data_IF_947802162162
#
_entry.id   IF_947802162162
#
_cell.length_a   1.000
_cell.length_b   1.000
_cell.length_c   1.000
_cell.angle_alpha   90.00
_cell.angle_beta   90.00
_cell.angle_gamma   90.00
#
_symmetry.space_group_name_H-M   'P 1'
#
loop_
_entity.id
_entity.type
_entity.pdbx_description
1 polymer ?
#
# COMPACT_ATOMS: atom_id res chain seq x y z
N UNK A 1 -29.75 -30.65 50.33
CA UNK A 1 -29.26 -30.79 52.15
C UNK A 1 -27.70 -30.01 52.71
N UNK A 2 -27.89 -29.53 53.25
CA UNK A 2 -26.77 -28.39 54.40
C UNK A 2 -25.44 -28.20 54.19
N UNK A 3 -25.48 -26.54 54.01
CA UNK A 3 -25.08 -26.09 54.45
C UNK A 3 -23.70 -25.87 55.41
N UNK A 4 -22.38 -24.63 56.08
CA UNK A 4 -22.59 -23.71 56.48
C UNK A 4 -21.15 -23.50 55.99
N UNK A 5 -20.55 -21.84 56.15
CA UNK A 5 -20.93 -20.84 56.96
C UNK A 5 -19.38 -21.37 57.92
N UNK A 6 -18.34 -20.18 57.19
CA UNK A 6 -17.66 -19.88 58.67
C UNK A 6 -16.79 -18.56 57.82
N UNK A 7 -16.54 -16.96 57.49
CA UNK A 7 -16.75 -16.08 58.60
C UNK A 7 -15.36 -15.96 59.18
N UNK A 8 -14.93 -14.60 58.37
CA UNK A 8 -14.28 -13.33 59.54
C UNK A 8 -12.82 -13.57 60.26
N UNK A 9 -11.73 -13.03 59.74
CA UNK A 9 -11.25 -12.64 60.95
C UNK A 9 -10.56 -10.78 60.15
N UNK A 10 -11.16 -9.87 60.99
CA UNK A 10 -10.30 -8.76 60.28
C UNK A 10 -9.54 -8.02 61.62
N UNK A 11 -8.17 -7.87 61.00
CA UNK A 11 -7.22 -6.96 62.52
C UNK A 11 -6.74 -6.02 61.56
N UNK A 12 -7.03 -4.94 61.68
CA UNK A 12 -6.53 -3.46 61.82
C UNK A 12 -5.82 -3.64 62.45
N UNK A 13 -4.40 -2.68 62.19
CA UNK A 13 -3.57 -2.36 63.43
C UNK A 13 -2.80 -0.82 62.67
N UNK A 14 -3.65 0.40 62.95
CA UNK A 14 -3.34 1.95 63.29
C UNK A 14 -2.30 1.83 63.92
N UNK A 15 -0.61 2.65 63.87
CA UNK A 15 0.13 3.44 64.71
C UNK A 15 0.93 3.84 63.47
N UNK A 16 1.61 5.26 63.50
CA UNK A 16 1.12 6.41 64.50
C UNK A 16 2.27 7.10 63.78
N UNK A 17 2.13 8.39 63.42
CA UNK A 17 2.95 9.55 63.47
C UNK A 17 4.40 9.59 64.34
N UNK A 18 5.73 9.87 63.48
CA UNK A 18 6.05 11.37 64.04
C UNK A 18 7.20 11.47 62.76
N UNK A 19 7.43 12.82 62.62
CA UNK A 19 8.01 13.75 62.96
C UNK A 19 9.19 14.59 62.71
N UNK A 20 9.56 14.96 61.80
CA UNK A 20 10.60 16.51 62.11
C UNK A 20 12.15 16.13 62.00
N UNK A 21 12.69 16.13 61.29
CA UNK A 21 14.10 16.87 61.33
C UNK A 21 14.76 17.40 59.92
N UNK A 22 15.41 18.71 59.41
CA UNK A 22 15.61 19.07 59.17
C UNK A 22 17.17 19.22 58.80
N UNK A 23 17.98 18.84 57.63
CA UNK A 23 19.02 19.79 57.01
C UNK A 23 19.49 19.08 55.58
N UNK A 24 19.93 20.44 54.61
CA UNK A 24 20.70 20.01 53.54
C UNK A 24 21.59 19.09 53.38
N UNK A 25 21.83 18.55 52.41
CA UNK A 25 23.07 18.58 51.61
C UNK A 25 22.28 17.64 49.98
N UNK A 26 23.37 18.99 49.29
CA UNK A 26 23.20 18.61 47.87
C UNK A 26 23.70 17.19 47.45
N UNK A 27 23.14 16.54 47.01
CA UNK A 27 23.23 15.92 45.85
C UNK A 27 22.55 15.54 44.36
N UNK A 28 23.01 16.24 43.21
CA UNK A 28 22.88 16.51 42.08
C UNK A 28 22.15 15.09 41.58
N UNK A 29 21.47 14.49 42.04
CA UNK A 29 21.06 13.32 41.20
C UNK A 29 20.77 13.44 39.83
N UNK A 30 21.43 13.32 38.71
CA UNK A 30 21.21 13.56 37.04
C UNK A 30 20.64 11.99 36.48
N UNK A 31 19.19 11.91 36.86
CA UNK A 31 18.72 10.65 36.47
C UNK A 31 18.01 10.90 35.17
N UNK A 32 19.28 10.55 34.32
CA UNK A 32 19.28 10.24 33.03
C UNK A 32 18.14 9.20 32.76
N UNK A 33 16.99 9.49 32.67
CA UNK A 33 15.71 8.87 31.76
C UNK A 33 16.20 9.10 30.59
N UNK A 34 16.55 8.34 29.74
CA UNK A 34 16.63 7.93 28.48
C UNK A 34 15.01 7.99 27.74
N UNK A 35 14.10 9.40 28.01
CA UNK A 35 13.19 9.73 26.96
C UNK A 35 12.99 9.24 26.15
N UNK A 36 13.20 7.55 25.40
CA UNK A 36 12.58 7.03 24.37
C UNK A 36 11.45 7.80 23.91
N UNK A 37 11.04 8.84 23.94
CA UNK A 37 9.92 8.85 23.42
C UNK A 37 9.19 8.18 21.85
N UNK A 38 8.01 7.43 22.70
CA UNK A 38 7.14 6.27 21.47
C UNK A 38 7.14 7.14 20.13
N UNK A 39 7.88 6.69 19.66
CA UNK A 39 7.40 7.41 17.68
C UNK A 39 6.20 7.26 17.19
N UNK A 40 5.49 8.55 17.69
CA UNK A 40 4.21 7.86 16.34
C UNK A 40 4.08 7.36 15.99
N UNK A 41 3.16 6.22 15.52
CA UNK A 41 3.04 5.22 14.57
C UNK A 41 1.44 5.32 13.90
N UNK A 42 1.99 5.63 12.20
CA UNK A 42 0.88 5.48 11.29
C UNK A 42 0.69 4.34 10.50
N UNK A 43 -0.56 4.08 10.37
CA UNK A 43 -0.82 2.45 9.74
C UNK A 43 -1.16 2.98 8.37
N UNK A 44 -0.43 2.30 7.16
CA UNK A 44 -0.33 2.39 5.91
C UNK A 44 -0.88 1.05 5.24
N UNK A 45 -1.62 1.44 4.40
CA UNK A 45 -2.82 0.36 3.95
C UNK A 45 -2.14 0.48 2.76
N UNK A 46 -1.68 -0.68 1.91
CA UNK A 46 -1.19 -1.19 0.69
C UNK A 46 -1.88 -2.39 -0.25
N UNK A 47 -1.99 -2.77 -0.93
CA UNK A 47 -2.52 -3.97 -2.04
C UNK A 47 -1.08 -5.01 -2.32
N UNK A 48 -0.53 -5.83 -1.02
CA UNK A 48 0.85 -6.79 -1.30
C UNK A 48 0.94 -7.60 -2.38
N UNK A 49 0.25 -7.43 -3.39
CA UNK A 49 0.74 -8.51 -4.82
C UNK A 49 1.17 -7.74 -6.33
N UNK A 50 1.50 -6.79 -5.68
CA UNK A 50 2.18 -5.68 -7.14
C UNK A 50 3.43 -5.36 -7.64
N UNK A 51 4.19 -6.66 -7.54
CA UNK A 51 5.28 -6.31 -7.94
C UNK A 51 5.61 -5.58 -9.44
N UNK A 52 6.96 -4.55 -9.11
CA UNK A 52 7.57 -4.70 -8.05
C UNK A 52 7.57 -3.24 -7.04
N UNK A 53 6.12 -3.01 -7.18
CA UNK A 53 6.02 -1.73 -6.04
C UNK A 53 5.51 -2.10 -4.50
N UNK A 54 5.12 -2.91 -4.46
CA UNK A 54 4.76 -3.59 -3.35
C UNK A 54 3.91 -5.34 -3.13
N UNK A 55 4.40 -6.10 -2.93
CA UNK A 55 4.75 -7.28 -2.86
C UNK A 55 4.85 -8.08 -1.60
N UNK A 56 4.22 -9.62 -1.36
CA UNK A 56 5.16 -10.52 -0.54
C UNK A 56 5.98 -11.03 -1.35
N UNK A 57 7.30 -11.16 -0.17
CA UNK A 57 8.39 -11.68 -0.99
C UNK A 57 8.58 -13.40 -0.08
N UNK A 58 8.11 -14.28 -0.71
CA UNK A 58 7.79 -15.79 -0.45
C UNK A 58 9.17 -16.28 -0.12
N UNK A 59 10.36 -16.20 -0.57
CA UNK A 59 11.78 -16.51 -0.14
C UNK A 59 12.19 -15.62 1.30
N UNK A 60 11.88 -14.79 1.37
CA UNK A 60 11.88 -13.77 2.40
C UNK A 60 11.75 -13.47 3.54
N UNK A 61 10.71 -14.75 4.16
CA UNK A 61 9.00 -15.00 4.83
C UNK A 61 7.85 -14.21 4.38
N UNK A 62 7.12 -13.67 5.22
CA UNK A 62 6.30 -12.85 4.63
C UNK A 62 5.89 -11.37 5.00
N UNK A 63 7.40 -10.66 4.63
CA UNK A 63 7.36 -9.39 4.22
C UNK A 63 6.93 -9.21 3.01
N UNK A 64 6.72 -8.29 3.26
CA UNK A 64 5.96 -6.85 2.72
C UNK A 64 7.26 -6.30 1.93
N UNK A 65 7.76 -6.17 0.51
CA UNK A 65 8.82 -5.21 0.23
C UNK A 65 8.78 -4.73 -0.90
N UNK A 66 9.25 -3.50 -1.90
CA UNK A 66 8.71 -3.29 -2.77
C UNK A 66 8.99 -1.57 -2.77
N UNK A 67 8.95 -0.81 -4.17
CA UNK A 67 9.17 0.08 -4.24
C UNK A 67 8.68 1.75 -3.21
N UNK A 68 7.28 1.13 -3.40
CA UNK A 68 6.21 1.85 -2.36
C UNK A 68 6.54 1.90 -0.97
N UNK A 69 6.89 0.20 -0.48
CA UNK A 69 7.61 0.20 0.70
C UNK A 69 8.74 0.59 1.31
N UNK A 70 9.96 0.38 0.21
CA UNK A 70 10.94 1.72 0.69
C UNK A 70 10.90 3.09 0.88
N UNK A 71 9.66 3.51 -0.09
CA UNK A 71 9.44 4.77 -0.16
C UNK A 71 8.42 5.20 1.38
N UNK A 72 7.54 4.52 1.47
CA UNK A 72 6.76 5.17 2.54
C UNK A 72 7.92 4.74 3.92
N UNK A 73 8.99 4.07 4.08
CA UNK A 73 9.48 3.90 4.97
C UNK A 73 10.62 5.09 5.13
N UNK A 74 10.67 5.60 4.15
CA UNK A 74 11.80 6.80 3.35
C UNK A 74 11.17 7.92 4.57
N UNK A 75 9.87 7.86 4.30
CA UNK A 75 8.91 9.28 4.22
C UNK A 75 8.47 9.53 5.56
N UNK A 76 8.44 8.04 6.23
CA UNK A 76 8.28 7.57 7.53
C UNK A 76 9.14 8.47 8.58
N UNK A 77 10.76 8.31 7.80
CA UNK A 77 11.88 8.72 8.81
C UNK A 77 12.30 10.13 8.42
N UNK A 78 11.47 10.58 7.37
CA UNK A 78 11.60 12.14 7.22
C UNK A 78 10.42 12.77 8.10
N UNK A 79 9.43 12.05 8.36
CA UNK A 79 8.31 12.37 9.48
C UNK A 79 9.20 12.48 10.88
N UNK A 80 9.76 11.56 11.22
CA UNK A 80 10.44 11.20 12.62
C UNK A 80 9.10 10.19 13.38
N UNK A 81 8.65 9.65 12.09
CA UNK A 81 7.50 8.59 12.62
C UNK A 81 7.57 7.18 12.40
N UNK A 82 6.68 6.22 12.43
CA UNK A 82 6.81 4.52 12.49
C UNK A 82 5.89 4.02 11.43
N UNK A 83 6.05 3.92 10.17
CA UNK A 83 4.98 3.73 9.29
C UNK A 83 4.68 1.78 9.44
N UNK A 84 3.90 1.41 10.14
CA UNK A 84 3.00 0.13 10.16
C UNK A 84 2.53 -0.22 8.96
N UNK A 85 3.05 -1.04 7.49
CA UNK A 85 2.34 -1.63 6.92
C UNK A 85 0.87 -2.44 6.94
N UNK A 86 0.26 -2.59 6.33
CA UNK A 86 -0.84 -3.47 6.70
C UNK A 86 -1.57 -4.11 5.21
N UNK A 87 -1.56 -5.43 4.57
CA UNK A 87 -1.78 -5.70 3.70
C UNK A 87 -3.22 -5.75 3.46
N UNK A 88 -4.35 -5.42 2.31
CA UNK A 88 -5.43 -5.03 2.29
C UNK A 88 -6.25 -5.63 0.93
N UNK A 89 -6.74 -6.02 0.28
CA UNK A 89 -7.16 -5.86 -1.39
C UNK A 89 -7.18 -4.32 -1.40
N UNK A 90 -7.44 -4.14 -2.85
CA UNK A 90 -6.65 -2.83 -3.31
C UNK A 90 -8.35 -2.07 -3.40
N UNK A 91 -9.58 -2.87 -3.27
CA UNK A 91 -10.76 -2.12 -3.13
C UNK A 91 -11.05 -1.79 -2.23
N UNK A 92 -10.14 -2.14 -0.97
CA UNK A 92 -11.03 -1.71 0.47
C UNK A 92 -10.12 -0.54 0.94
N UNK A 93 -8.87 -0.35 0.09
CA UNK A 93 -8.00 0.79 0.75
C UNK A 93 -8.80 1.78 1.29
N UNK A 94 -8.89 2.42 0.42
CA UNK A 94 -10.02 3.78 0.13
C UNK A 94 -11.02 4.02 1.30
N UNK A 95 -11.59 3.12 0.84
CA UNK A 95 -12.84 2.76 2.41
C UNK A 95 -12.28 3.08 3.52
N UNK A 96 -11.35 2.05 3.54
CA UNK A 96 -10.52 1.83 5.09
C UNK A 96 -9.77 3.03 5.45
N UNK A 97 -9.00 3.89 4.43
CA UNK A 97 -8.73 5.32 4.58
C UNK A 97 -9.89 6.61 5.13
N UNK A 98 -10.94 6.26 4.96
CA UNK A 98 -11.82 7.39 5.05
C UNK A 98 -12.53 6.69 6.16
N UNK A 99 -12.74 5.88 6.48
CA UNK A 99 -13.06 5.41 8.13
C UNK A 99 -11.94 4.96 9.10
N UNK A 100 -10.91 5.40 9.08
CA UNK A 100 -9.75 6.13 9.69
C UNK A 100 -8.78 4.98 10.34
N UNK A 101 -9.05 3.75 9.33
CA UNK A 101 -8.67 2.65 10.09
C UNK A 101 -7.09 1.83 9.93
N UNK A 102 -6.62 3.33 8.52
CA UNK A 102 -5.36 3.22 8.34
C UNK A 102 -5.53 4.80 8.12
N UNK A 103 -4.32 5.16 7.97
CA UNK A 103 -3.57 6.67 8.12
C UNK A 103 -3.29 7.60 6.73
N UNK A 104 -2.61 6.24 5.87
CA UNK A 104 -2.29 6.48 4.72
C UNK A 104 -2.22 4.64 3.95
N UNK A 105 -2.62 5.43 2.37
CA UNK A 105 -2.68 4.43 1.47
C UNK A 105 -1.14 4.97 0.57
N UNK A 106 -0.18 3.99 0.11
CA UNK A 106 0.69 3.63 -0.64
C UNK A 106 0.48 2.20 -1.44
N UNK A 107 -0.15 2.11 -2.48
CA UNK A 107 -0.37 1.11 -3.22
C UNK A 107 -0.24 1.51 -4.67
N UNK A 108 0.73 1.56 -5.61
CA UNK A 108 0.86 1.78 -6.78
C UNK A 108 -0.44 2.42 -7.64
N UNK A 109 -1.11 3.67 -6.35
CA UNK A 109 -2.41 4.22 -6.44
C UNK A 109 -2.53 5.41 -7.26
N UNK A 110 -2.97 5.58 -8.70
CA UNK A 110 -3.43 6.82 -9.36
C UNK A 110 -4.22 7.57 -9.33
N UNK A 111 -4.47 8.98 -8.39
CA UNK A 111 -5.34 9.51 -8.54
C UNK A 111 -5.94 9.63 -9.44
N UNK A 112 -7.60 9.39 -9.03
CA UNK A 112 -8.70 10.25 -9.92
C UNK A 112 -10.12 10.86 -9.58
N UNK A 113 -10.80 11.62 -10.29
CA UNK A 113 -12.30 12.47 -10.07
C UNK A 113 -12.76 11.48 -8.84
N UNK A 114 -13.54 10.50 -8.69
CA UNK A 114 -14.07 9.77 -7.81
C UNK A 114 -13.02 9.59 -6.37
N UNK A 115 -11.93 9.24 -6.30
CA UNK A 115 -10.88 9.23 -5.27
C UNK A 115 -10.97 10.28 -4.67
N UNK A 116 -10.85 11.52 -5.28
CA UNK A 116 -10.68 12.42 -4.99
C UNK A 116 -11.59 13.50 -4.35
N UNK A 117 -12.68 13.32 -4.61
CA UNK A 117 -13.92 13.63 -3.77
C UNK A 117 -13.86 12.96 -1.96
N UNK A 118 -13.47 12.14 -2.09
CA UNK A 118 -13.15 11.46 -0.71
C UNK A 118 -11.56 11.27 0.27
N UNK A 119 -10.84 11.49 -0.69
CA UNK A 119 -9.51 11.17 -0.41
C UNK A 119 -8.73 12.81 -0.68
N UNK A 120 -7.05 13.05 -0.39
CA UNK A 120 -6.30 13.52 -0.64
C UNK A 120 -5.08 13.15 -1.03
N UNK A 121 -4.24 13.16 -1.96
CA UNK A 121 -3.54 13.19 -2.74
C UNK A 121 -2.26 13.68 -2.42
N UNK A 122 -1.02 13.09 -2.21
CA UNK A 122 0.29 14.13 -2.14
C UNK A 122 0.64 14.45 -3.78
N UNK A 123 1.65 14.92 -3.88
CA UNK A 123 2.59 15.26 -5.03
C UNK A 123 2.98 13.68 -5.60
N UNK A 124 2.92 13.79 -6.90
CA UNK A 124 3.58 12.18 -8.15
C UNK A 124 4.48 12.19 -7.54
N UNK A 125 4.96 10.64 -7.08
CA UNK A 125 6.44 9.89 -6.89
C UNK A 125 6.60 9.22 -8.72
N UNK A 126 5.91 8.50 -8.60
CA UNK A 126 6.23 7.96 -10.30
C UNK A 126 5.01 8.13 -11.48
N UNK A 127 5.68 7.31 -12.50
CA UNK A 127 4.66 7.34 -13.59
C UNK A 127 4.96 6.09 -14.84
N UNK A 128 4.08 5.56 -14.83
CA UNK A 128 3.79 4.36 -15.98
C UNK A 128 2.74 4.20 -16.89
N UNK A 129 2.93 3.17 -17.81
CA UNK A 129 2.30 3.27 -18.85
C UNK A 129 1.45 1.84 -18.88
N UNK A 130 0.22 1.49 -19.41
CA UNK A 130 -0.85 0.80 -18.85
C UNK A 130 -0.54 -0.35 -20.69
N UNK A 131 -0.72 -1.55 -20.07
CA UNK A 131 -0.54 -2.55 -21.54
C UNK A 131 -1.65 -3.50 -21.29
N UNK A 132 -1.52 -4.11 -22.55
CA UNK A 132 -2.59 -5.24 -22.33
C UNK A 132 -2.07 -6.67 -22.45
N UNK A 133 -1.98 -7.55 -21.03
CA UNK A 133 -1.23 -9.06 -21.37
C UNK A 133 -1.75 -9.64 -21.85
N UNK A 134 -1.25 -10.40 -22.78
CA UNK A 134 -1.95 -11.56 -23.67
C UNK A 134 -1.30 -13.16 -23.78
N UNK A 135 -1.55 -13.98 -24.11
CA UNK A 135 -1.22 -15.69 -24.43
C UNK A 135 -0.23 -15.11 -25.42
N UNK A 136 0.94 -15.61 -26.23
CA UNK A 136 1.63 -15.20 -27.35
C UNK A 136 0.62 -16.01 -28.56
N UNK A 137 -0.22 -17.47 -28.19
CA UNK A 137 -0.56 -17.74 -29.26
C UNK A 137 -2.16 -17.66 -29.23
N UNK A 138 -2.44 -16.14 -28.78
CA UNK A 138 -3.81 -15.83 -28.53
C UNK A 138 -4.53 -15.66 -30.18
N UNK A 139 -3.14 -14.94 -30.84
CA UNK A 139 -3.48 -14.11 -31.77
C UNK A 139 -3.99 -12.27 -31.78
N UNK A 140 -4.33 -12.12 -30.63
CA UNK A 140 -4.24 -11.08 -30.04
C UNK A 140 -3.33 -9.91 -29.97
N UNK A 141 -3.88 -9.02 -31.09
CA UNK A 141 -2.08 -8.26 -31.05
C UNK A 141 -2.30 -6.47 -31.24
N UNK A 142 -3.59 -6.34 -30.67
CA UNK A 142 -4.37 -5.08 -30.69
C UNK A 142 -5.70 -4.86 -30.08
N UNK A 143 -6.32 -3.81 -29.46
CA UNK A 143 -7.72 -3.47 -28.84
C UNK A 143 -8.55 -4.54 -29.45
N UNK A 144 -8.49 -4.03 -31.16
CA UNK A 144 -9.78 -4.81 -32.15
C UNK A 144 -9.68 -6.07 -31.66
N UNK A 145 -8.81 -6.67 -31.48
CA UNK A 145 -9.22 -8.31 -31.50
C UNK A 145 -9.39 -8.71 -30.14
N UNK A 146 -9.66 -7.90 -29.02
CA UNK A 146 -10.51 -8.18 -27.72
C UNK A 146 -12.00 -8.33 -27.99
N UNK A 147 -12.76 -8.21 -29.38
CA UNK A 147 -13.59 -8.72 -29.80
C UNK A 147 -14.52 -10.12 -29.57
N UNK A 148 -15.64 -10.42 -28.51
CA UNK A 148 -15.57 -11.32 -27.68
C UNK A 148 -15.03 -12.07 -26.96
N UNK A 149 -14.09 -11.38 -26.39
CA UNK A 149 -13.07 -11.96 -25.33
C UNK A 149 -13.12 -11.52 -23.93
N UNK A 150 -12.83 -11.84 -23.20
CA UNK A 150 -12.88 -11.78 -21.33
C UNK A 150 -11.55 -11.08 -21.21
N UNK A 151 -11.23 -10.03 -20.57
CA UNK A 151 -10.47 -9.35 -19.84
C UNK A 151 -10.18 -9.27 -18.76
N UNK A 152 -9.59 -9.28 -17.89
CA UNK A 152 -9.11 -9.34 -16.10
C UNK A 152 -8.55 -8.29 -16.23
N UNK A 153 -9.38 -7.38 -15.10
CA UNK A 153 -8.67 -6.28 -14.11
C UNK A 153 -8.94 -6.46 -12.86
N UNK A 154 -7.88 -5.51 -12.03
CA UNK A 154 -8.28 -4.99 -10.98
C UNK A 154 -9.25 -4.65 -10.41
N UNK A 155 -9.99 -5.09 -9.47
CA UNK A 155 -11.71 -4.33 -9.12
C UNK A 155 -10.77 -3.00 -8.21
N UNK A 156 -11.88 -1.80 -8.70
CA UNK A 156 -11.25 -0.40 -8.01
C UNK A 156 -10.30 0.28 -8.73
N UNK A 157 -9.77 -0.32 -9.58
CA UNK A 157 -8.50 0.34 -10.31
C UNK A 157 -8.64 1.28 -11.13
N UNK A 158 -8.05 1.99 -12.01
CA UNK A 158 -8.03 2.95 -13.54
C UNK A 158 -8.16 1.91 -14.55
N UNK A 159 -7.02 0.37 -14.66
CA UNK A 159 -7.31 -0.78 -15.09
C UNK A 159 -8.83 -1.36 -15.73
N UNK A 160 -9.70 -0.65 -14.55
CA UNK A 160 -11.13 -1.42 -14.60
C UNK A 160 -11.98 -0.07 -15.13
N UNK A 161 -11.30 1.36 -14.89
CA UNK A 161 -12.39 2.28 -15.81
C UNK A 161 -12.08 2.30 -17.22
N UNK A 162 -10.76 1.91 -17.86
CA UNK A 162 -9.75 1.69 -18.79
C UNK A 162 -10.74 0.96 -19.64
N UNK A 163 -10.76 -0.14 -19.33
CA UNK A 163 -11.29 -1.78 -19.51
C UNK A 163 -13.06 -1.39 -20.35
N UNK A 164 -13.49 -0.56 -18.86
CA UNK A 164 -14.71 -0.40 -19.26
C UNK A 164 -15.11 0.89 -20.47
N UNK A 165 -13.88 1.44 -20.81
CA UNK A 165 -14.19 2.58 -21.81
C UNK A 165 -13.19 1.90 -23.50
N UNK A 166 -12.68 0.53 -23.37
CA UNK A 166 -12.69 -0.24 -24.29
C UNK A 166 -13.50 -1.34 -24.77
N UNK A 167 -14.76 -1.45 -23.66
CA UNK A 167 -15.59 -1.97 -23.89
C UNK A 167 -17.01 -1.41 -24.39
N UNK A 168 -16.65 0.40 -24.58
CA UNK A 168 -17.37 0.98 -25.61
C UNK A 168 -17.28 1.44 -26.76
N UNK A 169 -16.19 0.42 -27.16
CA UNK A 169 -15.74 0.69 -28.71
C UNK A 169 -15.41 -0.90 -28.89
N UNK A 170 -14.98 -1.68 -28.58
CA UNK A 170 -15.20 -3.12 -29.08
C UNK A 170 -15.93 -4.05 -27.75
N UNK A 171 -16.51 -4.77 -28.69
CA UNK A 171 -17.35 -6.07 -27.91
C UNK A 171 -16.43 -7.36 -26.79
N UNK A 172 -15.87 -6.09 -25.81
CA UNK A 172 -15.25 -6.84 -25.31
C UNK A 172 -15.84 -7.37 -23.21
N UNK A 173 -15.78 -8.49 -22.78
CA UNK A 173 -16.22 -8.69 -21.50
C UNK A 173 -15.27 -8.31 -20.53
N UNK A 174 -15.68 -7.52 -19.91
CA UNK A 174 -14.48 -6.91 -18.47
C UNK A 174 -14.28 -7.84 -17.05
N UNK A 175 -13.41 -8.77 -16.34
CA UNK A 175 -13.94 -9.43 -15.59
C UNK A 175 -12.91 -9.23 -14.33
N UNK A 176 -14.05 -8.63 -13.29
CA UNK A 176 -12.95 -8.13 -12.18
C UNK A 176 -12.38 -9.46 -11.46
N UNK A 177 -11.30 -9.11 -10.51
CA UNK A 177 -10.83 -9.60 -9.75
C UNK A 177 -10.12 -9.03 -8.64
N UNK A 178 -9.95 -9.82 -7.44
CA UNK A 178 -9.44 -9.24 -5.94
C UNK A 178 -8.07 -8.75 -6.40
N UNK A 179 -6.99 -9.84 -6.80
CA UNK A 179 -5.59 -9.47 -6.78
C UNK A 179 -5.10 -9.87 -8.37
N UNK A 180 -3.91 -9.38 -8.56
CA UNK A 180 -3.47 -9.41 -9.75
C UNK A 180 -3.19 -10.77 -10.02
N UNK A 181 -2.05 -11.78 -9.19
CA UNK A 181 -2.24 -13.18 -9.49
C UNK A 181 -3.50 -14.03 -9.74
N UNK A 182 -4.52 -13.39 -9.54
CA UNK A 182 -6.01 -14.26 -9.40
C UNK A 182 -5.44 -14.07 -11.51
N UNK A 183 -5.66 -13.12 -11.84
CA UNK A 183 -6.08 -12.54 -13.34
C UNK A 183 -5.03 -13.54 -13.86
N UNK A 184 -3.76 -13.60 -13.36
CA UNK A 184 -2.63 -14.30 -14.00
C UNK A 184 -2.98 -15.21 -13.87
N UNK A 185 -3.50 -16.31 -13.43
CA UNK A 185 -4.08 -17.83 -13.14
C UNK A 185 -5.26 -18.21 -13.93
N UNK A 186 -6.23 -17.01 -13.59
CA UNK A 186 -7.29 -17.45 -14.49
C UNK A 186 -7.24 -17.29 -16.24
N UNK A 187 -6.40 -16.18 -16.79
CA UNK A 187 -5.61 -16.06 -18.15
C UNK A 187 -4.92 -17.49 -18.45
N UNK A 188 -4.30 -18.18 -17.71
CA UNK A 188 -2.98 -19.43 -17.59
C UNK A 188 -4.61 -20.49 -17.76
N UNK A 189 -5.25 -20.62 -16.72
CA UNK A 189 -6.20 -21.35 -16.88
C UNK A 189 -7.11 -21.18 -18.36
N UNK A 190 -7.26 -20.49 -19.17
CA UNK A 190 -7.80 -20.14 -20.18
C UNK A 190 -9.69 -19.53 -19.58
N UNK A 191 -10.18 -19.20 -18.77
CA UNK A 191 -10.41 -18.41 -18.07
C UNK A 191 -10.40 -16.99 -18.39
N UNK A 192 -9.88 -16.66 -18.65
CA UNK A 192 -9.63 -14.54 -19.27
C UNK A 192 -8.95 -15.15 -20.58
N UNK A 193 -8.82 -14.13 -21.56
CA UNK A 193 -8.22 -14.21 -22.86
C UNK A 193 -7.51 -12.94 -22.66
N UNK A 194 -7.13 -12.31 -21.96
CA UNK A 194 -6.34 -11.05 -21.58
C UNK A 194 -6.34 -10.30 -20.23
N UNK A 195 -5.32 -9.35 -19.95
CA UNK A 195 -5.81 -8.77 -18.52
C UNK A 195 -5.06 -7.54 -18.89
N UNK A 196 -5.41 -6.24 -18.38
CA UNK A 196 -4.84 -4.99 -18.37
C UNK A 196 -3.75 -4.68 -17.01
N UNK A 197 -2.90 -4.46 -17.62
CA UNK A 197 -2.02 -4.60 -16.46
C UNK A 197 -1.21 -2.73 -16.22
N UNK A 198 -0.34 -2.41 -15.25
CA UNK A 198 0.71 -1.43 -15.46
C UNK A 198 1.82 -2.13 -16.21
N UNK A 199 2.47 -1.54 -16.89
CA UNK A 199 3.67 -2.13 -17.64
C UNK A 199 4.66 -2.77 -16.87
N UNK A 200 5.14 -2.23 -15.74
CA UNK A 200 6.40 -2.57 -15.09
C UNK A 200 5.75 -3.79 -14.18
N UNK A 201 4.71 -4.26 -13.85
CA UNK A 201 4.14 -4.97 -13.22
C UNK A 201 3.59 -6.36 -13.96
N UNK A 202 3.67 -5.99 -15.43
CA UNK A 202 3.41 -6.95 -16.87
C UNK A 202 5.07 -7.76 -16.78
N UNK A 203 5.79 -7.03 -17.19
CA UNK A 203 7.21 -6.89 -17.27
C UNK A 203 7.62 -8.34 -16.08
N UNK A 204 7.36 -8.27 -14.76
CA UNK A 204 7.59 -9.04 -14.30
C UNK A 204 6.90 -10.49 -14.23
N UNK A 205 5.67 -10.68 -14.58
CA UNK A 205 4.91 -11.59 -15.32
C UNK A 205 5.49 -12.23 -16.65
N UNK A 206 6.13 -11.36 -17.75
CA UNK A 206 6.32 -11.98 -18.76
C UNK A 206 7.90 -12.69 -18.89
N UNK A 207 8.41 -12.00 -17.85
CA UNK A 207 9.50 -12.53 -17.31
C UNK A 207 9.72 -14.26 -16.85
N UNK A 208 8.64 -14.17 -16.02
CA UNK A 208 8.74 -15.47 -15.43
C UNK A 208 7.53 -16.56 -16.18
N UNK A 209 6.98 -15.75 -17.51
CA UNK A 209 6.10 -16.52 -18.14
C UNK A 209 6.29 -16.78 -19.26
N UNK A 210 7.20 -17.37 -19.92
CA UNK A 210 7.35 -17.30 -21.64
C UNK A 210 6.43 -17.02 -22.12
N UNK A 211 5.27 -17.71 -21.96
CA UNK A 211 4.25 -18.07 -23.04
C UNK A 211 3.04 -16.96 -23.13
N UNK A 212 3.13 -15.62 -22.21
CA UNK A 212 2.86 -14.30 -22.44
C UNK A 212 3.38 -13.49 -23.24
N UNK A 213 2.82 -12.31 -23.29
CA UNK A 213 3.58 -11.39 -24.45
C UNK A 213 2.28 -9.69 -23.97
N UNK A 214 2.69 -8.99 -24.12
CA UNK A 214 2.01 -7.32 -23.54
C UNK A 214 1.80 -6.36 -25.07
N UNK A 215 1.31 -5.64 -25.11
CA UNK A 215 1.29 -4.27 -26.51
C UNK A 215 0.53 -3.32 -25.38
N UNK A 216 1.20 -2.23 -25.81
CA UNK A 216 0.40 -0.61 -24.96
C UNK A 216 -1.24 -0.78 -25.79
N UNK A 217 -1.83 -0.10 -24.36
CA UNK A 217 -3.02 0.05 -24.76
C UNK A 217 -3.07 1.75 -25.72
N UNK A 218 -4.26 1.94 -26.68
CA UNK A 218 -4.37 2.49 -27.98
C UNK A 218 -3.99 4.20 -27.31
N UNK A 219 -4.92 4.25 -26.28
CA UNK A 219 -5.15 5.40 -25.59
C UNK A 219 -4.52 5.44 -23.87
N UNK A 220 -3.47 6.00 -23.79
CA UNK A 220 -2.53 5.83 -22.40
C UNK A 220 -3.39 6.68 -21.32
N UNK A 221 -4.00 6.33 -19.98
CA UNK A 221 -4.41 7.31 -19.31
C UNK A 221 -3.16 7.95 -18.84
N UNK A 222 -3.64 9.44 -18.24
CA UNK A 222 -2.41 10.00 -17.47
C UNK A 222 -2.63 9.36 -15.68
N UNK A 223 -1.47 8.68 -16.27
CA UNK A 223 -1.39 7.80 -14.98
C UNK A 223 -0.03 8.36 -14.29
N UNK A 224 -0.14 8.93 -12.84
CA UNK A 224 0.80 8.56 -12.26
C UNK A 224 0.42 8.03 -10.85
N UNK A 225 1.03 7.78 -9.86
CA UNK A 225 1.09 7.22 -8.87
C UNK A 225 1.40 8.46 -7.61
N UNK A 226 0.34 8.39 -6.72
CA UNK A 226 0.63 9.24 -5.33
C UNK A 226 -0.29 8.17 -4.14
N UNK A 227 0.41 9.26 -3.17
CA UNK A 227 0.61 8.63 -1.51
C UNK A 227 -1.57 8.96 -1.47
N UNK A 228 -2.43 8.28 -1.00
CA UNK A 228 -3.44 9.21 -0.28
C UNK A 228 -3.32 9.21 1.11
N UNK A 229 -3.94 10.19 1.65
CA UNK A 229 -4.26 10.61 2.90
C UNK A 229 -5.84 10.81 3.23
N UNK A 230 -5.95 11.27 4.45
CA UNK A 230 -7.47 11.47 4.76
C UNK A 230 -7.64 13.38 4.14
N UNK A 231 -9.32 12.86 3.64
CA UNK A 231 -9.72 14.41 3.00
C UNK A 231 -9.04 15.27 4.15
N UNK A 232 -8.23 16.62 3.43
CA UNK A 232 -8.52 17.76 4.77
C UNK A 232 -7.61 17.29 5.59
N UNK A 233 -6.61 16.11 5.50
CA UNK A 233 -5.47 15.95 6.17
C UNK A 233 -4.28 16.90 6.22
N UNK A 234 -3.52 17.58 7.45
CA UNK A 234 -2.04 17.97 7.10
C UNK A 234 -1.51 16.78 7.10
N UNK A 235 -1.59 15.96 6.58
CA UNK A 235 -0.51 15.07 6.47
C UNK A 235 -0.37 14.96 5.04
N UNK A 236 -1.14 15.73 4.21
CA UNK A 236 -0.47 15.61 2.98
C UNK A 236 0.55 16.79 2.90
N UNK A 237 0.32 17.47 3.14
CA UNK A 237 1.63 18.86 3.45
C UNK A 237 3.03 18.50 3.74
N UNK A 238 3.21 17.83 5.01
CA UNK A 238 4.21 16.92 5.54
C UNK A 238 4.86 15.75 4.14
N UNK A 239 4.10 15.00 4.02
CA UNK A 239 4.13 14.18 2.74
C UNK A 239 4.83 14.58 1.47
N UNK A 240 4.19 15.95 0.63
CA UNK A 240 4.72 16.53 -0.08
C UNK A 240 6.18 17.18 0.00
N UNK A 241 6.04 17.22 1.42
CA UNK A 241 7.67 17.82 2.34
C UNK A 241 8.61 16.83 1.72
N UNK A 242 8.51 16.00 2.30
CA UNK A 242 9.19 14.57 2.60
C UNK A 242 9.81 14.28 1.27
N UNK A 243 8.78 14.09 0.19
CA UNK A 243 8.47 13.64 -1.08
C UNK A 243 9.83 14.60 -1.59
N UNK A 244 9.64 16.07 -1.77
CA UNK A 244 10.34 16.79 -2.63
C UNK A 244 11.86 16.50 -1.55
N UNK A 245 12.47 16.77 -0.39
CA UNK A 245 13.57 16.36 0.06
C UNK A 245 14.30 15.36 -0.68
N UNK A 246 13.58 14.04 -0.29
CA UNK A 246 13.78 12.65 -0.85
C UNK A 246 14.49 12.91 -2.50
N UNK A 247 13.57 13.85 -3.01
CA UNK A 247 14.01 13.63 -4.63
C UNK A 247 15.18 14.64 -4.82
N UNK A 248 15.07 15.60 -3.79
CA UNK A 248 16.53 16.35 -3.72
C UNK A 248 17.82 15.90 -3.67
N UNK A 249 17.67 14.83 -2.99
CA UNK A 249 18.49 14.30 -2.25
C UNK A 249 18.87 12.59 -3.04
N UNK A 250 17.74 12.08 -4.31
CA UNK A 250 18.45 11.61 -4.76
C UNK A 250 17.90 9.81 -4.76
N UNK A 251 17.01 10.15 -3.80
CA UNK A 251 16.83 9.09 -2.93
C UNK A 251 15.56 8.19 -3.96
N UNK A 252 14.26 9.19 -4.51
CA UNK A 252 13.63 8.38 -5.13
C UNK A 252 14.34 7.60 -6.37
N UNK A 253 14.71 8.67 -7.01
CA UNK A 253 15.79 7.98 -8.39
C UNK A 253 16.82 6.48 -8.20
N UNK A 254 17.49 6.49 -6.50
CA UNK A 254 17.72 5.33 -6.40
C UNK A 254 16.89 4.31 -6.01
N UNK A 255 15.27 4.19 -5.28
CA UNK A 255 14.84 3.33 -5.49
C UNK A 255 14.09 3.15 -6.65
N UNK A 256 14.29 3.84 -8.09
CA UNK A 256 13.86 3.53 -8.96
C UNK A 256 14.62 2.56 -9.83
N UNK A 257 16.40 2.70 -9.29
CA UNK A 257 16.87 1.86 -10.14
C UNK A 257 17.04 0.60 -9.66
N UNK A 258 17.03 0.70 -8.18
CA UNK A 258 16.65 -0.57 -7.51
C UNK A 258 15.84 -1.32 -7.46
N UNK A 259 14.30 -0.75 -7.78
CA UNK A 259 13.40 -2.03 -8.27
C UNK A 259 12.58 -2.34 -9.39
N UNK A 260 12.77 -0.89 -10.32
CA UNK A 260 11.65 -0.51 -11.40
C UNK A 260 13.12 -0.88 -12.79
N UNK A 261 14.26 -0.97 -12.61
CA UNK A 261 14.92 -0.62 -13.97
C UNK A 261 15.91 -2.28 -13.86
N UNK A 262 16.30 -2.35 -12.48
CA UNK A 262 16.49 -3.95 -12.47
C UNK A 262 15.50 -5.01 -12.77
N UNK A 263 14.38 -4.88 -13.15
CA UNK A 263 12.69 -5.49 -13.78
C UNK A 263 13.45 -5.56 -15.29
N UNK A 264 14.11 -4.82 -15.78
CA UNK A 264 14.95 -5.33 -17.14
C UNK A 264 15.24 -6.47 -17.69
#
# INVERSE_FOLDING_TARGET
>A
MKNKIFMLILVLVIGVLAACGTKEDNATNSNSGSDTAEKQVLKVGTSADYAPFEYVDAAKGEEIIGFDIDLIKLVGEKLGVEMQVQDMDFNSLVPALQAGKIDVVISGMTPNEEREKVVDFSDKYNQTEQVIVVKKDSGIKKEADLAGKKVGVQTASIQENLGKAIAEKVDVSIEGRTRIPEIVQDMMSKRLDGAIMEGGVAKGYLKTNDKLTSFPVEVQPEDHKAIAVQKDSDLKDKINKALKELADEGKIQQLEEKWLEKAE
#
